data_IF_919468525071
#
_entry.id   IF_919468525071
#
_cell.length_a   1.000
_cell.length_b   1.000
_cell.length_c   1.000
_cell.angle_alpha   90.00
_cell.angle_beta   90.00
_cell.angle_gamma   90.00
#
_symmetry.space_group_name_H-M   'P 1'
#
loop_
_entity.id
_entity.type
_entity.pdbx_description
1 polymer ?
#
# COMPACT_ATOMS: atom_id res chain seq x y z
N UNK A 1 -8.64 -7.54 -7.90
CA UNK A 1 -8.15 -7.20 -6.97
C UNK A 1 -7.97 -8.68 -6.66
N UNK A 2 -6.68 -9.58 -6.35
CA UNK A 2 -6.11 -10.46 -6.32
C UNK A 2 -6.59 -11.36 -4.63
N UNK A 3 -7.84 -11.69 -4.11
CA UNK A 3 -7.57 -12.46 -3.12
C UNK A 3 -6.37 -13.00 -2.52
N UNK A 4 -6.53 -14.28 -3.81
CA UNK A 4 -4.86 -14.98 -3.64
C UNK A 4 -3.14 -14.19 -3.62
N UNK A 5 -3.22 -13.35 -4.02
CA UNK A 5 -2.02 -12.25 -3.43
C UNK A 5 -2.14 -12.31 -2.56
N UNK A 6 -2.89 -11.46 -1.50
CA UNK A 6 -2.88 -10.92 -0.38
C UNK A 6 -2.91 -12.30 0.21
N UNK A 7 -3.56 -13.74 0.55
CA UNK A 7 -3.56 -14.33 0.95
C UNK A 7 -2.30 -15.60 1.19
N UNK A 8 -1.47 -15.08 -0.04
CA UNK A 8 -0.22 -15.44 0.06
C UNK A 8 0.94 -14.69 0.49
N UNK A 9 0.62 -13.51 0.71
CA UNK A 9 1.48 -12.47 1.49
C UNK A 9 1.36 -13.26 2.86
N UNK A 10 0.15 -12.91 3.75
CA UNK A 10 -0.26 -12.93 5.09
C UNK A 10 -0.06 -14.67 5.82
N UNK A 11 -0.41 -15.60 4.56
CA UNK A 11 -0.16 -16.97 5.17
C UNK A 11 1.81 -17.47 4.90
N UNK A 12 2.43 -16.28 4.07
CA UNK A 12 3.81 -16.75 4.07
C UNK A 12 4.44 -17.66 5.48
N UNK A 13 5.04 -18.46 5.28
CA UNK A 13 6.17 -19.16 6.57
C UNK A 13 7.61 -18.36 6.39
N UNK A 14 7.34 -17.16 7.57
CA UNK A 14 8.62 -15.86 7.25
C UNK A 14 9.80 -17.11 8.22
N UNK A 15 9.38 -18.01 9.07
CA UNK A 15 10.22 -18.45 9.85
C UNK A 15 11.71 -18.61 9.32
N UNK A 16 11.06 -20.09 7.96
CA UNK A 16 12.15 -20.54 7.05
C UNK A 16 13.05 -19.16 6.19
N UNK A 17 12.61 -18.25 6.09
CA UNK A 17 13.51 -16.99 5.07
C UNK A 17 14.70 -16.49 5.86
N UNK A 18 15.37 -16.79 4.79
CA UNK A 18 16.90 -15.76 5.02
C UNK A 18 17.15 -14.28 5.08
N UNK A 19 17.66 -13.98 5.73
CA UNK A 19 17.30 -12.05 5.95
C UNK A 19 17.08 -11.59 4.24
N UNK A 20 17.61 -11.61 3.31
CA UNK A 20 17.87 -11.27 1.99
C UNK A 20 15.53 -11.84 1.81
N UNK A 21 15.63 -12.77 1.63
CA UNK A 21 13.96 -13.46 1.49
C UNK A 21 13.32 -12.71 2.35
N UNK A 22 13.40 -12.44 3.60
CA UNK A 22 12.65 -11.88 4.22
C UNK A 22 12.55 -10.45 4.31
N UNK A 23 13.75 -9.47 3.40
CA UNK A 23 13.44 -7.92 2.72
C UNK A 23 12.84 -8.09 2.27
N UNK A 24 12.83 -9.06 0.90
CA UNK A 24 11.78 -8.97 -0.13
C UNK A 24 10.75 -9.26 -0.29
N UNK A 25 9.96 -10.09 1.07
CA UNK A 25 8.75 -10.60 1.22
C UNK A 25 8.07 -9.35 1.88
N UNK A 26 8.97 -8.15 2.85
CA UNK A 26 8.32 -7.20 3.47
C UNK A 26 8.14 -6.31 2.23
N UNK A 27 8.83 -5.80 1.18
CA UNK A 27 8.86 -4.84 0.32
C UNK A 27 7.31 -5.26 -0.91
N UNK A 28 7.31 -6.71 -0.65
CA UNK A 28 6.25 -7.36 -1.67
C UNK A 28 4.88 -6.85 -0.85
N UNK A 29 5.15 -7.37 1.20
CA UNK A 29 4.20 -6.69 1.48
C UNK A 29 3.67 -4.97 1.71
N UNK A 30 4.82 -4.48 1.83
CA UNK A 30 4.28 -2.77 1.55
C UNK A 30 3.72 -2.68 0.36
N UNK A 31 4.24 -2.81 -0.79
CA UNK A 31 3.74 -2.76 -2.37
C UNK A 31 2.33 -3.17 -2.36
N UNK A 32 1.93 -4.35 -1.68
CA UNK A 32 0.87 -4.50 -2.12
C UNK A 32 -0.48 -3.71 -0.87
N UNK A 33 -0.03 -3.46 0.18
CA UNK A 33 -0.21 -2.73 0.97
C UNK A 33 -0.48 -1.90 0.55
N UNK A 34 -0.23 -0.78 0.15
CA UNK A 34 0.31 0.93 -1.01
C UNK A 34 -0.86 0.32 -2.34
N UNK A 35 -0.91 -0.80 -2.79
CA UNK A 35 -1.83 -0.82 -3.98
C UNK A 35 -3.17 -1.07 -3.74
N UNK A 36 -3.66 -1.53 -2.02
CA UNK A 36 -4.63 -1.73 -1.65
C UNK A 36 -5.43 -0.40 -1.24
N UNK A 37 -4.41 0.82 -0.74
CA UNK A 37 -5.06 1.91 -0.48
C UNK A 37 -5.26 2.84 -1.48
N UNK A 38 -3.98 2.80 -2.39
CA UNK A 38 -4.37 2.89 -3.33
C UNK A 38 -6.11 2.80 -4.62
N UNK A 39 -6.35 1.73 -4.43
CA UNK A 39 -7.79 1.05 -4.83
C UNK A 39 -8.93 1.68 -3.80
N UNK A 40 -8.80 1.69 -2.59
CA UNK A 40 -9.39 2.12 -1.70
C UNK A 40 -9.93 3.70 -1.68
N UNK A 41 -8.42 4.42 -2.30
CA UNK A 41 -9.01 6.11 -2.68
C UNK A 41 -9.56 6.19 -3.82
N UNK A 42 -9.28 5.66 -4.76
CA UNK A 42 -10.05 5.02 -6.15
C UNK A 42 -11.51 4.99 -6.10
N UNK A 43 -11.87 3.76 -5.01
CA UNK A 43 -13.01 3.44 -4.65
C UNK A 43 -14.18 4.76 -3.81
N UNK A 44 -13.22 5.75 -3.01
CA UNK A 44 -14.20 6.72 -2.24
C UNK A 44 -14.01 7.77 -3.49
N UNK A 45 -12.90 8.15 -4.36
CA UNK A 45 -12.99 9.40 -4.98
C UNK A 45 -14.17 8.94 -6.06
N UNK A 46 -14.12 7.82 -6.65
CA UNK A 46 -15.25 6.96 -7.58
C UNK A 46 -16.47 7.67 -7.11
N UNK A 47 -17.12 7.58 -5.06
CA UNK A 47 -18.41 7.24 -4.81
C UNK A 47 -18.72 8.53 -3.94
N UNK A 48 -18.31 9.54 -4.44
CA UNK A 48 -18.35 11.15 -3.55
C UNK A 48 -19.80 11.28 -3.38
N UNK A 49 -21.06 10.91 -3.20
CA UNK A 49 -22.42 10.49 -2.78
C UNK A 49 -22.60 9.89 -1.63
N UNK A 50 -21.74 9.09 -1.42
CA UNK A 50 -21.62 7.76 -0.08
C UNK A 50 -20.81 8.83 0.76
N UNK A 51 -19.71 9.38 0.23
CA UNK A 51 -18.28 9.87 1.25
C UNK A 51 -19.23 10.66 1.89
N UNK A 52 -20.00 11.58 1.06
CA UNK A 52 -20.54 12.80 1.73
C UNK A 52 -21.83 12.49 2.86
N UNK A 53 -22.48 11.31 2.65
CA UNK A 53 -23.32 11.06 3.86
C UNK A 53 -22.65 10.08 4.54
N UNK A 54 -21.28 9.38 4.90
CA UNK A 54 -20.43 9.26 6.01
C UNK A 54 -19.30 9.79 6.26
N UNK A 55 -19.56 10.29 7.52
CA UNK A 55 -18.12 11.41 8.18
C UNK A 55 -16.84 9.67 8.39
N UNK A 56 -17.01 8.76 8.60
CA UNK A 56 -16.40 8.00 8.94
C UNK A 56 -15.40 7.96 7.55
N UNK A 57 -16.39 7.79 6.19
CA UNK A 57 -15.73 7.63 4.63
C UNK A 57 -14.64 9.25 4.71
N UNK A 58 -15.40 10.23 5.13
CA UNK A 58 -14.51 11.42 4.97
C UNK A 58 -13.21 11.28 5.92
N UNK A 59 -13.25 11.10 6.85
CA UNK A 59 -12.18 10.89 7.49
C UNK A 59 -10.86 9.68 6.87
N UNK A 60 -11.40 9.29 6.17
CA UNK A 60 -10.43 7.81 5.75
C UNK A 60 -10.39 8.20 4.31
N UNK A 61 -11.15 9.18 3.46
CA UNK A 61 -10.45 9.76 2.31
C UNK A 61 -9.72 10.81 2.85
N UNK A 62 -9.62 11.39 3.67
CA UNK A 62 -8.88 12.51 4.40
C UNK A 62 -7.42 11.57 4.52
N UNK A 63 -7.45 11.20 5.35
CA UNK A 63 -6.27 10.20 5.80
C UNK A 63 -5.75 9.48 4.49
N UNK A 64 -6.50 8.88 3.40
CA UNK A 64 -5.65 8.48 2.71
C UNK A 64 -5.07 9.81 1.38
N UNK A 65 -5.77 10.47 1.65
CA UNK A 65 -4.66 11.62 0.52
C UNK A 65 -3.55 12.31 1.32
N UNK A 66 -3.66 11.97 2.48
CA UNK A 66 -2.05 12.46 3.56
C UNK A 66 -1.01 11.30 3.30
N UNK A 67 -1.84 9.99 3.43
CA UNK A 67 -0.45 9.18 2.62
C UNK A 67 -0.37 9.65 1.43
N UNK A 68 1.31 9.88 1.39
CA UNK A 68 1.56 10.17 0.06
C UNK A 68 1.57 8.80 -0.73
N UNK A 69 0.95 7.90 -1.80
CA UNK A 69 0.79 7.24 -2.40
C UNK A 69 1.54 7.18 -3.35
N UNK A 70 1.54 8.13 -3.74
CA UNK A 70 2.55 8.21 -5.32
C UNK A 70 4.02 8.26 -4.80
N UNK A 71 4.56 7.38 -6.00
CA UNK A 71 5.80 6.50 -6.11
C UNK A 71 7.26 7.32 -5.08
N UNK A 72 7.75 6.42 -4.08
CA UNK A 72 9.05 7.31 -4.48
C UNK A 72 10.26 6.74 -5.15
N UNK A 73 11.14 7.33 -5.70
CA UNK A 73 12.40 7.02 -6.21
C UNK A 73 13.60 6.79 -4.86
N UNK A 74 14.28 6.23 -5.23
CA UNK A 74 15.61 5.90 -4.86
C UNK A 74 16.70 7.09 -5.32
N UNK A 75 16.54 8.10 -4.58
CA UNK A 75 18.02 9.01 -4.53
C UNK A 75 18.78 8.62 -3.72
N UNK A 76 19.74 7.48 -4.71
CA UNK A 76 20.81 7.53 -4.51
C UNK A 76 21.76 8.79 -4.68
N UNK A 77 22.49 9.23 -4.02
CA UNK A 77 23.46 11.15 -4.88
C UNK A 77 23.96 10.51 -5.32
N UNK A 78 24.24 10.82 -6.08
CA UNK A 78 25.47 11.13 -7.33
C UNK A 78 26.65 11.18 -6.39
N UNK A 79 27.65 10.02 -6.53
CA UNK A 79 29.19 10.31 -6.04
C UNK A 79 29.24 11.46 -6.83
N UNK A 80 30.26 12.53 -6.16
CA UNK A 80 30.77 13.71 -6.27
C UNK A 80 32.13 13.13 -7.25
N UNK A 81 32.90 13.41 -8.24
CA UNK A 81 33.79 12.87 -8.97
C UNK A 81 34.86 14.14 -8.50
#
# INVERSE_FOLDING_TARGET
>A
MDESVTNQLVNADVSGMTGPELLAHLDAVEQHLRNLRRTELALLEGSPEIVAQSPDLQAQLAHLRTLNLETPPLENPPTPT
#
